data_IF_969673082742
#
_entry.id   IF_969673082742
#
_cell.length_a   1.000
_cell.length_b   1.000
_cell.length_c   1.000
_cell.angle_alpha   90.00
_cell.angle_beta   90.00
_cell.angle_gamma   90.00
#
_symmetry.space_group_name_H-M   'P 1'
#
loop_
_entity.id
_entity.type
_entity.pdbx_description
1 polymer ?
#
# COMPACT_ATOMS: atom_id res chain seq x y z
N UNK A 1 33.60 1.72 43.44
CA UNK A 1 33.78 1.64 42.09
C UNK A 1 31.75 0.90 42.28
N UNK A 2 30.96 1.60 41.19
CA UNK A 2 29.75 0.99 41.12
C UNK A 2 29.91 0.22 39.43
N UNK A 3 30.00 -1.30 39.08
CA UNK A 3 30.04 -1.35 37.89
C UNK A 3 28.84 -1.10 37.00
N UNK A 4 29.21 -0.81 35.56
CA UNK A 4 27.96 -0.50 35.00
C UNK A 4 27.14 -1.70 34.62
N UNK A 5 25.98 -0.93 34.39
CA UNK A 5 24.70 -2.07 34.26
C UNK A 5 24.80 -1.61 32.05
N UNK A 6 25.52 -2.65 32.08
CA UNK A 6 25.01 -2.82 30.27
C UNK A 6 23.14 -2.99 29.95
N UNK A 7 22.95 -1.64 29.35
CA UNK A 7 21.30 -2.10 29.02
C UNK A 7 21.59 -2.75 27.82
N UNK A 8 20.72 -3.70 27.91
CA UNK A 8 20.31 -4.59 26.53
C UNK A 8 19.32 -4.02 25.98
N UNK A 9 19.46 -3.12 24.70
CA UNK A 9 18.38 -2.99 23.64
C UNK A 9 17.78 -4.45 23.57
N UNK A 10 16.54 -4.64 24.18
CA UNK A 10 15.57 -5.46 23.18
C UNK A 10 15.08 -4.51 21.76
N UNK A 11 15.92 -4.90 20.98
CA UNK A 11 14.53 -4.44 19.84
C UNK A 11 13.54 -5.35 19.24
N UNK A 12 12.56 -5.22 19.26
CA UNK A 12 11.60 -5.84 19.08
C UNK A 12 11.30 -6.36 17.59
N UNK A 13 11.25 -7.19 17.29
CA UNK A 13 11.06 -8.21 16.04
C UNK A 13 9.79 -7.40 15.29
N UNK A 14 10.12 -6.97 14.42
CA UNK A 14 8.53 -6.83 13.71
C UNK A 14 7.35 -8.45 13.17
N UNK A 15 6.26 -8.67 13.94
CA UNK A 15 5.94 -10.02 13.17
C UNK A 15 5.44 -10.02 11.86
N UNK A 16 6.31 -10.55 10.90
CA UNK A 16 6.30 -10.73 9.71
C UNK A 16 5.00 -11.62 9.44
N UNK A 17 4.44 -12.55 10.42
CA UNK A 17 3.32 -13.27 9.32
C UNK A 17 2.18 -12.67 10.20
N UNK A 18 1.98 -11.22 10.75
CA UNK A 18 0.76 -11.08 11.23
C UNK A 18 1.03 -9.24 10.94
N UNK A 19 1.19 -8.71 10.03
CA UNK A 19 1.38 -7.30 10.03
C UNK A 19 0.56 -6.52 10.49
N UNK A 20 1.12 -5.61 11.36
CA UNK A 20 0.63 -4.51 12.47
C UNK A 20 -0.51 -3.62 11.59
N UNK A 21 -1.78 -3.00 11.43
CA UNK A 21 -2.83 -2.90 11.10
C UNK A 21 -2.37 -1.17 11.62
N UNK A 22 -2.43 -0.84 10.43
CA UNK A 22 -1.93 1.12 10.59
C UNK A 22 -0.61 1.48 10.86
N UNK A 23 0.37 0.35 9.89
CA UNK A 23 1.96 0.66 10.78
C UNK A 23 2.55 0.13 8.90
N UNK A 24 3.53 1.03 8.92
CA UNK A 24 4.50 0.63 7.62
C UNK A 24 5.46 0.02 7.17
N UNK A 25 6.23 -0.48 8.69
CA UNK A 25 7.43 -1.02 9.04
C UNK A 25 7.11 -3.08 8.62
N UNK A 26 6.07 -3.30 7.97
CA UNK A 26 6.23 -4.65 7.35
C UNK A 26 7.20 -3.96 6.01
N UNK A 27 7.34 -3.27 5.06
CA UNK A 27 7.97 -3.81 4.32
C UNK A 27 9.54 -3.43 4.35
N UNK A 28 9.85 -3.00 5.37
CA UNK A 28 11.34 -2.68 5.69
C UNK A 28 12.06 -3.53 6.71
N UNK A 29 10.97 -3.89 7.37
CA UNK A 29 11.38 -5.17 8.18
C UNK A 29 11.06 -6.66 8.26
N UNK A 30 10.21 -7.31 6.88
CA UNK A 30 9.71 -8.09 6.60
C UNK A 30 10.26 -7.97 4.94
N UNK A 31 10.00 -7.17 3.97
CA UNK A 31 10.12 -7.72 2.65
C UNK A 31 11.83 -7.38 2.34
N UNK A 32 12.28 -6.23 2.86
CA UNK A 32 13.19 -5.53 2.53
C UNK A 32 15.15 -6.41 3.28
N UNK A 33 13.77 -6.51 4.55
CA UNK A 33 15.16 -7.74 5.05
C UNK A 33 15.25 -8.81 4.33
N UNK A 34 14.66 -9.60 3.60
CA UNK A 34 14.63 -10.84 3.46
C UNK A 34 14.72 -10.95 1.78
N UNK A 35 14.64 -9.66 0.92
CA UNK A 35 14.97 -9.79 -0.63
C UNK A 35 15.95 -8.85 -0.92
N UNK A 36 16.28 -7.43 -0.09
CA UNK A 36 17.41 -6.53 -0.32
C UNK A 36 17.23 -5.84 -1.37
N UNK A 37 16.01 -5.32 -1.86
CA UNK A 37 16.02 -4.61 -3.36
C UNK A 37 16.64 -3.21 -3.75
N UNK A 38 16.95 -2.65 -2.07
CA UNK A 38 17.41 -1.81 -2.12
C UNK A 38 16.31 -0.23 -2.11
N UNK A 39 16.89 0.82 -2.03
CA UNK A 39 15.76 2.07 -2.26
C UNK A 39 15.26 2.00 -3.45
N UNK A 40 15.35 1.88 -4.33
CA UNK A 40 14.05 2.24 -5.90
C UNK A 40 13.40 0.57 -6.16
N UNK A 41 13.74 -0.39 -5.10
CA UNK A 41 12.87 -1.53 -5.15
C UNK A 41 11.89 -1.76 -4.81
N UNK A 42 10.58 -2.99 -4.52
CA UNK A 42 9.24 -2.26 -4.23
C UNK A 42 9.25 -1.93 -2.75
N UNK A 43 9.86 -2.57 -2.05
CA UNK A 43 9.61 -2.54 -0.65
C UNK A 43 9.85 -1.31 -0.16
N UNK A 44 10.91 -0.74 -0.25
CA UNK A 44 11.06 0.71 0.02
C UNK A 44 10.49 1.37 -0.89
N UNK A 45 10.92 1.66 -2.41
CA UNK A 45 10.75 2.69 -3.31
C UNK A 45 9.64 3.00 -3.51
N UNK A 46 8.81 1.86 -2.95
CA UNK A 46 6.91 1.90 -3.47
C UNK A 46 6.49 1.33 -2.01
N UNK A 47 6.09 0.55 -1.62
CA UNK A 47 5.54 -0.24 -0.73
C UNK A 47 5.37 0.84 0.91
N UNK A 48 6.55 0.94 1.41
CA UNK A 48 6.66 1.79 2.15
C UNK A 48 6.52 3.06 2.19
N UNK A 49 7.21 3.78 1.08
CA UNK A 49 7.10 5.04 0.36
C UNK A 49 5.57 5.58 0.98
N UNK A 50 4.72 4.72 -0.23
CA UNK A 50 3.27 4.95 -0.27
C UNK A 50 2.36 4.84 0.75
N UNK A 51 3.16 3.98 1.62
CA UNK A 51 1.94 3.86 2.93
C UNK A 51 2.39 4.69 3.92
N UNK A 52 3.93 5.42 4.01
CA UNK A 52 3.96 6.51 5.00
C UNK A 52 3.32 7.83 4.25
N UNK A 53 3.14 7.74 2.86
CA UNK A 53 2.80 9.24 2.19
C UNK A 53 0.64 8.73 2.89
N UNK A 54 0.40 8.33 2.40
CA UNK A 54 -1.31 7.46 3.00
C UNK A 54 -1.04 8.32 4.51
N UNK A 55 -0.21 7.62 5.15
CA UNK A 55 -0.50 8.09 6.92
C UNK A 55 -0.04 9.93 7.22
N UNK A 56 0.84 10.03 6.27
CA UNK A 56 1.20 11.45 6.66
C UNK A 56 -0.05 12.58 6.40
N UNK A 57 -0.74 11.92 5.29
CA UNK A 57 -1.50 12.92 4.27
C UNK A 57 -3.34 12.69 4.97
N UNK A 58 -2.98 11.43 6.10
CA UNK A 58 -4.53 10.96 5.96
C UNK A 58 -5.69 12.12 6.54
N UNK A 59 -5.73 12.92 6.76
CA UNK A 59 -6.08 14.27 7.21
C UNK A 59 -6.97 15.00 5.58
N UNK A 60 -6.45 14.52 4.77
CA UNK A 60 -6.91 14.56 3.40
C UNK A 60 -8.19 14.01 2.99
N UNK A 61 -8.50 12.75 3.51
CA UNK A 61 -9.12 11.37 3.41
C UNK A 61 -10.24 12.51 4.32
N UNK A 62 -11.84 11.84 4.06
CA UNK A 62 -12.99 11.71 5.35
C UNK A 62 -12.79 10.66 5.72
N UNK A 63 -13.57 10.69 7.07
CA UNK A 63 -13.78 9.66 7.78
C UNK A 63 -13.60 8.19 7.27
N UNK A 64 -14.39 8.08 6.21
CA UNK A 64 -14.78 7.19 5.47
C UNK A 64 -13.84 6.56 4.00
N UNK A 65 -13.11 7.52 3.97
CA UNK A 65 -11.41 7.61 3.40
C UNK A 65 -10.30 6.89 4.02
N UNK A 66 -10.03 7.52 5.32
CA UNK A 66 -8.79 6.75 6.54
C UNK A 66 -9.24 5.54 6.77
N UNK A 67 -10.81 5.19 6.81
CA UNK A 67 -10.96 3.03 7.32
C UNK A 67 -10.61 2.75 5.86
N UNK A 68 -10.91 3.40 5.23
CA UNK A 68 -10.42 2.32 3.59
C UNK A 68 -9.20 2.53 3.29
N UNK A 69 -8.30 3.78 3.92
CA UNK A 69 -6.89 3.77 3.45
C UNK A 69 -6.42 2.96 4.48
N UNK A 70 -6.48 2.61 5.66
CA UNK A 70 -6.15 1.44 6.45
C UNK A 70 -6.36 0.21 6.59
N UNK A 71 -7.27 0.04 5.80
CA UNK A 71 -8.01 -2.04 5.44
C UNK A 71 -7.52 -1.93 4.09
N UNK A 72 -7.00 -0.94 3.63
CA UNK A 72 -6.03 -1.30 1.84
C UNK A 72 -4.68 -1.50 2.65
N UNK A 73 -4.08 -0.53 3.31
CA UNK A 73 -2.48 -0.83 3.48
C UNK A 73 -2.57 -1.93 4.31
N UNK A 74 -3.31 -2.66 5.23
CA UNK A 74 -3.58 -3.61 6.12
C UNK A 74 -3.08 -4.81 5.28
N UNK A 75 -4.13 -5.19 3.97
CA UNK A 75 -4.38 -5.97 2.99
C UNK A 75 -3.64 -6.13 2.41
N UNK A 76 -2.70 -5.39 1.55
CA UNK A 76 -1.75 -5.34 0.84
C UNK A 76 -0.17 -6.06 1.48
N UNK A 77 -0.40 -5.63 2.80
CA UNK A 77 0.56 -6.23 3.57
C UNK A 77 0.71 -7.92 3.89
N UNK A 78 -0.58 -8.08 4.03
CA UNK A 78 -1.06 -9.23 4.51
C UNK A 78 -1.25 -10.10 3.41
N UNK A 79 -1.25 -9.76 1.63
CA UNK A 79 -1.24 -10.22 0.49
C UNK A 79 0.04 -11.14 0.43
N UNK A 80 1.08 -9.97 0.86
CA UNK A 80 2.68 -10.48 0.83
C UNK A 80 3.48 -11.00 1.97
N UNK A 81 2.50 -11.84 3.51
CA UNK A 81 2.80 -12.58 3.98
C UNK A 81 3.49 -13.73 3.85
N UNK A 82 3.11 -14.07 2.35
CA UNK A 82 3.33 -15.34 1.98
C UNK A 82 5.29 -15.10 1.41
N UNK A 83 5.48 -14.26 1.33
CA UNK A 83 6.48 -13.94 0.16
C UNK A 83 7.57 -13.52 1.43
N UNK A 84 6.97 -12.41 2.58
CA UNK A 84 8.12 -12.13 3.82
C UNK A 84 8.39 -13.73 4.43
N UNK A 85 7.57 -14.40 4.42
CA UNK A 85 7.87 -15.92 5.37
C UNK A 85 8.81 -17.00 3.86
N UNK A 86 8.34 -17.08 2.92
CA UNK A 86 8.54 -18.21 2.15
C UNK A 86 9.97 -17.97 1.15
N UNK A 87 10.61 -18.72 0.00
CA UNK A 87 11.18 -18.66 -0.62
C UNK A 87 11.28 -16.73 -0.79
N UNK A 88 12.34 -16.36 -1.22
CA UNK A 88 12.46 -15.11 -1.90
C UNK A 88 12.60 -15.27 -3.04
N UNK A 89 11.88 -15.00 -3.92
CA UNK A 89 11.73 -14.89 -5.85
C UNK A 89 13.01 -13.36 -6.28
N UNK A 90 12.67 -13.21 -6.77
CA UNK A 90 13.60 -11.86 -7.50
C UNK A 90 12.76 -10.27 -7.27
N UNK A 91 13.37 -9.39 -6.97
CA UNK A 91 13.09 -8.16 -6.56
C UNK A 91 12.22 -7.82 -7.91
N UNK A 92 12.34 -8.04 -9.28
CA UNK A 92 11.26 -8.06 -10.05
C UNK A 92 9.63 -8.67 -10.10
N UNK A 93 10.02 -10.07 -9.36
CA UNK A 93 8.52 -11.17 -9.26
C UNK A 93 8.04 -10.41 -8.11
N UNK A 94 8.90 -10.27 -6.94
CA UNK A 94 7.75 -9.37 -6.04
C UNK A 94 7.53 -8.28 -6.37
N UNK A 95 8.08 -7.22 -6.82
CA UNK A 95 7.06 -6.46 -7.41
C UNK A 95 5.85 -6.66 -8.53
N UNK A 96 5.89 -7.52 -9.30
CA UNK A 96 4.99 -7.74 -10.09
C UNK A 96 3.69 -8.28 -9.36
N UNK A 97 4.28 -9.13 -8.37
CA UNK A 97 3.04 -10.00 -7.29
C UNK A 97 2.31 -8.92 -7.14
N UNK A 98 3.40 -7.82 -6.27
CA UNK A 98 2.76 -6.73 -5.05
C UNK A 98 2.07 -5.74 -5.82
N UNK A 99 2.52 -5.20 -7.16
CA UNK A 99 1.25 -4.35 -7.95
C UNK A 99 0.39 -5.42 -8.28
N UNK A 100 0.21 -6.60 -8.44
CA UNK A 100 -0.92 -7.45 -8.81
C UNK A 100 -1.99 -7.72 -7.73
N UNK A 101 -1.88 -7.49 -6.25
CA UNK A 101 -2.83 -7.67 -5.55
C UNK A 101 -3.76 -5.54 -4.77
N UNK A 102 -2.89 -4.93 -5.79
CA UNK A 102 -3.45 -3.19 -5.46
C UNK A 102 -4.92 -3.52 -5.77
N UNK A 103 -5.32 -3.44 -6.89
CA UNK A 103 -6.48 -3.36 -7.39
C UNK A 103 -7.73 -4.06 -6.35
N UNK A 104 -7.54 -5.64 -6.28
CA UNK A 104 -8.64 -6.30 -5.11
C UNK A 104 -8.75 -5.39 -3.82
N UNK A 105 -7.33 -5.78 -3.47
CA UNK A 105 -6.95 -5.19 -2.14
C UNK A 105 -8.02 -3.26 -1.82
N UNK A 106 -8.45 -2.28 -3.04
CA UNK A 106 -8.37 -1.36 -3.22
C UNK A 106 -10.13 -1.81 -3.24
N UNK A 107 -10.47 -2.55 -4.22
CA UNK A 107 -11.72 -2.51 -4.17
C UNK A 107 -12.71 -3.26 -3.13
N UNK A 108 -12.24 -4.34 -2.33
CA UNK A 108 -12.90 -5.18 -1.72
C UNK A 108 -12.83 -4.19 -0.48
N UNK A 109 -12.30 -3.55 -0.17
CA UNK A 109 -12.32 -1.97 1.20
C UNK A 109 -13.05 -1.58 1.13
N UNK A 110 -13.82 -0.98 0.09
CA UNK A 110 -14.78 -0.14 -0.69
C UNK A 110 -14.25 1.20 -0.83
N UNK A 111 -13.28 1.12 -2.26
CA UNK A 111 -12.41 2.25 -3.18
C UNK A 111 -13.93 2.79 -3.65
N UNK A 112 -14.87 1.61 -4.56
CA UNK A 112 -16.04 1.79 -5.49
C UNK A 112 -17.08 3.06 -4.43
N UNK A 113 -17.01 2.92 -3.49
CA UNK A 113 -18.23 3.71 -2.45
C UNK A 113 -17.74 4.81 -1.53
N UNK A 114 -16.42 5.15 -1.77
CA UNK A 114 -15.72 6.46 -1.77
C UNK A 114 -16.84 7.80 -1.98
N UNK A 115 -16.98 8.85 -1.70
CA UNK A 115 -17.04 9.95 -2.15
C UNK A 115 -15.84 10.72 -3.18
N UNK A 116 -16.14 11.23 -3.89
CA UNK A 116 -15.13 11.96 -4.89
C UNK A 116 -14.00 12.67 -4.62
N UNK A 117 -14.26 14.10 -3.41
CA UNK A 117 -13.07 13.98 -2.69
C UNK A 117 -12.17 12.95 -2.48
N UNK A 118 -12.35 11.79 -1.56
CA UNK A 118 -11.15 10.82 -1.02
C UNK A 118 -10.89 10.43 -2.23
N UNK A 119 -11.12 10.00 -3.50
CA UNK A 119 -10.77 9.79 -4.74
C UNK A 119 -10.19 10.73 -5.41
N UNK A 120 -9.86 12.22 -4.94
CA UNK A 120 -9.25 12.95 -5.34
C UNK A 120 -7.91 13.13 -4.45
N UNK A 121 -7.85 13.26 -2.95
CA UNK A 121 -6.87 13.07 -2.29
C UNK A 121 -6.61 12.06 -2.76
N UNK A 122 -6.91 10.76 -2.49
CA UNK A 122 -6.12 9.70 -3.57
C UNK A 122 -5.35 9.66 -4.42
N UNK A 123 -5.56 10.20 -5.52
CA UNK A 123 -5.04 10.42 -6.76
C UNK A 123 -4.05 11.74 -5.91
N UNK A 124 -4.16 12.41 -5.58
CA UNK A 124 -2.84 13.77 -4.98
C UNK A 124 -2.01 12.95 -4.47
N UNK A 125 -2.43 12.01 -3.12
CA UNK A 125 -1.55 11.39 -2.22
C UNK A 125 -0.39 10.53 -2.76
N UNK A 126 -0.69 9.71 -3.92
CA UNK A 126 -0.54 8.95 -4.77
C UNK A 126 0.19 9.09 -6.26
N UNK A 127 0.30 10.51 -6.39
CA UNK A 127 0.35 11.67 -7.44
C UNK A 127 0.48 10.68 -8.35
N UNK A 128 -0.66 11.03 -8.82
CA UNK A 128 -1.04 10.30 -10.52
C UNK A 128 -0.42 9.45 -11.34
N UNK A 129 1.09 10.44 -11.28
CA UNK A 129 2.07 9.46 -12.29
C UNK A 129 2.88 8.21 -11.91
N UNK A 130 3.31 8.37 -10.56
CA UNK A 130 3.48 6.74 -9.48
C UNK A 130 2.52 5.68 -9.44
N UNK A 131 1.51 5.76 -10.02
CA UNK A 131 -0.23 5.36 -9.43
C UNK A 131 -0.05 4.00 -10.32
N UNK A 132 0.37 4.24 -11.63
CA UNK A 132 -0.33 3.53 -12.81
C UNK A 132 0.86 2.95 -13.96
N UNK A 133 1.70 1.80 -14.18
CA UNK A 133 2.24 1.46 -14.97
C UNK A 133 1.33 1.70 -16.26
N UNK A 134 -0.23 1.53 -16.01
CA UNK A 134 -1.46 1.60 -16.91
C UNK A 134 -2.46 1.93 -16.53
N UNK A 135 -2.73 3.34 -16.64
CA UNK A 135 -3.88 3.93 -15.46
C UNK A 135 -5.06 3.47 -16.08
N UNK A 136 -5.03 3.07 -17.81
CA UNK A 136 -6.39 2.59 -18.35
C UNK A 136 -6.59 0.83 -17.88
N UNK A 137 -5.67 0.26 -17.66
CA UNK A 137 -5.87 -1.27 -16.88
C UNK A 137 -6.34 -0.44 -15.04
N UNK A 138 -5.96 0.26 -14.82
CA UNK A 138 -6.94 0.55 -13.67
C UNK A 138 -8.40 0.88 -13.65
N UNK A 139 -8.65 1.69 -14.66
CA UNK A 139 -9.89 2.51 -14.63
C UNK A 139 -10.70 0.76 -15.49
N UNK A 140 -10.38 0.00 -16.32
CA UNK A 140 -10.85 -0.78 -16.84
C UNK A 140 -11.36 -2.17 -15.77
N UNK A 141 -10.16 -2.18 -14.42
CA UNK A 141 -11.03 -2.64 -13.50
C UNK A 141 -11.75 -2.40 -12.38
N UNK A 142 -11.84 -0.72 -12.61
CA UNK A 142 -13.02 -0.45 -11.81
C UNK A 142 -14.10 -0.30 -12.59
N UNK A 143 -14.09 -0.16 -14.23
CA UNK A 143 -15.30 -0.63 -14.75
C UNK A 143 -15.86 -2.18 -14.12
N UNK A 144 -15.21 -3.14 -14.48
CA UNK A 144 -15.45 -4.49 -14.12
C UNK A 144 -15.82 -4.04 -12.42
N UNK A 145 -15.06 -3.81 -11.49
CA UNK A 145 -16.20 -3.70 -10.24
C UNK A 145 -17.46 -3.36 -10.05
N UNK A 146 -18.10 -3.96 -9.57
CA UNK A 146 -19.22 -4.08 -9.00
C UNK A 146 -19.17 -2.79 -8.28
N UNK A 147 -20.18 -1.66 -8.46
CA UNK A 147 -20.30 -0.57 -7.72
C UNK A 147 -19.73 0.63 -8.20
N UNK A 148 -18.55 0.42 -8.93
CA UNK A 148 -17.19 1.17 -9.43
C UNK A 148 -17.67 2.46 -10.75
N UNK A 149 -19.04 2.03 -11.13
CA UNK A 149 -19.41 2.97 -12.18
C UNK A 149 -19.68 3.99 -12.36
N UNK A 150 -20.30 5.24 -11.06
CA UNK A 150 -19.83 6.36 -10.53
C UNK A 150 -18.81 7.46 -10.99
N UNK A 151 -17.60 6.32 -10.02
CA UNK A 151 -16.45 6.58 -9.90
C UNK A 151 -15.35 7.20 -11.43
N UNK A 152 -15.67 5.06 -12.44
CA UNK A 152 -15.03 5.53 -13.61
C UNK A 152 -15.76 6.43 -14.41
N UNK A 153 -17.02 6.69 -14.57
CA UNK A 153 -17.71 7.77 -15.40
C UNK A 153 -17.00 9.13 -14.95
N UNK A 154 -16.74 9.61 -13.37
CA UNK A 154 -16.07 10.74 -13.40
C UNK A 154 -14.66 11.31 -13.65
N UNK A 155 -14.03 9.81 -13.68
CA UNK A 155 -12.22 10.12 -13.98
C UNK A 155 -12.37 9.87 -15.72
N UNK A 156 -13.21 8.74 -16.25
CA UNK A 156 -13.11 8.80 -17.48
C UNK A 156 -13.49 10.44 -18.35
N UNK A 157 -14.49 11.35 -17.75
CA UNK A 157 -14.95 12.02 -18.67
C UNK A 157 -13.72 13.30 -18.49
N UNK A 158 -13.03 13.84 -17.37
CA UNK A 158 -12.03 14.27 -16.84
C UNK A 158 -10.79 13.54 -16.78
N UNK A 159 -10.28 12.84 -17.22
CA UNK A 159 -9.18 12.07 -18.00
C UNK A 159 -8.60 12.52 -19.65
N UNK A 160 -9.69 12.55 -20.19
CA UNK A 160 -10.03 13.15 -21.98
C UNK A 160 -10.17 14.67 -22.01
N UNK A 161 -9.82 15.72 -20.97
CA UNK A 161 -9.86 17.11 -20.92
C UNK A 161 -8.68 17.11 -20.48
#
# INVERSE_FOLDING_TARGET
MPALLASSSQGSTYPCAAPIRDNCSFYASCLETRYHCGPTGYPIGYGEKFCIKFSDDRSLLSAKGQSWMVDTMHCLQEALVPDALGSAETCSQLGDKAFGTHAKCYIDNGLCFLPVMDWEAIVKIVELRTLFQSWDAFLETLKAGEGCLEAYAHFAEHALG
#
